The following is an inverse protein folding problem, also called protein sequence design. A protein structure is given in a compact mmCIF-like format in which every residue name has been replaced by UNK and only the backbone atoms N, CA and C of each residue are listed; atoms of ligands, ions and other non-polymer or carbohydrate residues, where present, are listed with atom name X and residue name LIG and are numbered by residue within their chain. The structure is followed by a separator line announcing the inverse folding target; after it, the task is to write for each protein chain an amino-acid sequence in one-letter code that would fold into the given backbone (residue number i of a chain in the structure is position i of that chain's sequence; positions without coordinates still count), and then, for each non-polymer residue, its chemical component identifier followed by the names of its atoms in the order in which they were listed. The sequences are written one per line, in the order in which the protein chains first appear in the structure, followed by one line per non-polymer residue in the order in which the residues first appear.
data_IF_852570235827
#
_entry.id   IF_852570235827
#
_cell.length_a   1.000
_cell.length_b   1.000
_cell.length_c   1.000
_cell.angle_alpha   90.00
_cell.angle_beta   90.00
_cell.angle_gamma   90.00
#
_symmetry.space_group_name_H-M   'P 1'
#
loop_
_entity.id
_entity.type
_entity.pdbx_description
1 polymer ?
#
# COMPACT_ATOMS: atom_id res chain seq x y z
N UNK A 1 -2.47 -6.69 -19.50
CA UNK A 1 -3.29 -7.09 -18.12
C UNK A 1 -3.92 -5.62 -17.93
N UNK A 2 -5.25 -5.38 -17.47
CA UNK A 2 -5.46 -3.84 -16.87
C UNK A 2 -4.86 -3.57 -15.46
N UNK A 3 -3.99 -2.04 -15.37
CA UNK A 3 -3.25 -2.09 -14.20
C UNK A 3 -4.81 -1.84 -13.09
N UNK A 4 -4.24 -2.66 -12.09
CA UNK A 4 -5.07 -2.43 -10.77
C UNK A 4 -5.15 -1.18 -9.70
N UNK A 5 -5.97 -0.69 -9.17
CA UNK A 5 -6.52 -0.01 -8.10
C UNK A 5 -6.36 -0.26 -6.68
N UNK A 6 -5.43 -0.49 -5.95
CA UNK A 6 -5.44 -0.37 -5.10
C UNK A 6 -5.56 0.60 -4.03
N UNK A 7 -6.93 0.70 -3.07
CA UNK A 7 -7.26 2.26 -2.22
C UNK A 7 -6.60 2.12 -1.22
N UNK A 8 -5.91 2.61 -0.89
CA UNK A 8 -5.54 2.67 0.95
C UNK A 8 -6.37 3.83 1.78
N UNK A 9 -6.56 3.50 2.81
CA UNK A 9 -7.77 4.38 3.36
C UNK A 9 -7.21 4.79 5.12
N UNK A 10 -5.86 4.80 4.98
CA UNK A 10 -5.54 5.08 6.37
C UNK A 10 -5.76 6.30 6.83
N UNK A 11 -5.77 7.61 5.63
CA UNK A 11 -6.28 8.88 5.90
C UNK A 11 -7.23 9.26 6.53
N UNK A 12 -8.50 8.13 6.18
CA UNK A 12 -9.76 8.29 6.84
C UNK A 12 -10.07 8.05 8.29
N UNK A 13 -9.00 7.38 8.61
CA UNK A 13 -8.94 7.08 9.90
C UNK A 13 -7.94 7.84 10.76
N UNK A 14 -6.82 8.76 10.12
CA UNK A 14 -6.38 9.74 10.38
C UNK A 14 -7.14 11.17 10.53
N UNK A 15 -7.58 11.49 9.46
CA UNK A 15 -9.22 12.31 9.98
C UNK A 15 -9.68 12.23 11.23
N UNK A 16 -10.34 10.95 11.54
CA UNK A 16 -10.90 10.77 13.09
C UNK A 16 -10.16 10.37 14.01
N UNK A 17 -8.92 9.99 13.95
CA UNK A 17 -8.01 10.52 15.33
C UNK A 17 -7.62 11.76 15.62
N UNK A 18 -7.62 12.67 14.46
CA UNK A 18 -7.23 14.41 14.67
C UNK A 18 -8.57 14.77 16.06
N UNK A 19 -9.17 13.63 16.34
CA UNK A 19 -10.76 14.67 16.91
C UNK A 19 -10.57 13.88 18.53
N UNK A 20 -10.56 12.35 17.23
CA UNK A 20 -11.18 11.24 18.84
C UNK A 20 -9.84 10.28 19.26
N UNK A 21 -8.85 11.00 18.96
CA UNK A 21 -7.59 9.47 19.57
C UNK A 21 -7.94 9.45 20.50
N UNK A 22 -8.06 9.77 21.56
CA UNK A 22 -8.29 9.92 23.02
C UNK A 22 -9.43 9.72 23.40
N UNK A 23 -10.34 9.24 22.64
CA UNK A 23 -12.07 8.78 22.83
C UNK A 23 -12.31 7.58 22.04
N UNK A 24 -11.49 6.62 22.11
CA UNK A 24 -11.79 5.11 20.92
C UNK A 24 -12.96 4.73 20.74
N UNK A 25 -13.43 4.97 22.07
CA UNK A 25 -15.12 3.99 22.20
C UNK A 25 -16.54 5.36 22.05
N UNK A 26 -15.72 6.30 21.54
CA UNK A 26 -16.93 7.51 21.44
C UNK A 26 -17.85 7.24 20.22
N UNK A 27 -19.29 7.11 20.35
CA UNK A 27 -20.34 6.89 19.60
C UNK A 27 -19.94 7.74 18.42
N UNK A 28 -19.79 8.50 18.65
CA UNK A 28 -19.57 9.82 17.25
C UNK A 28 -18.39 10.20 16.28
N UNK A 29 -17.66 8.98 16.76
CA UNK A 29 -16.50 8.52 15.88
C UNK A 29 -16.42 8.67 14.39
N UNK A 30 -15.91 9.79 14.21
CA UNK A 30 -16.43 10.48 12.53
C UNK A 30 -15.05 10.75 12.09
N UNK A 31 -14.73 10.24 10.66
CA UNK A 31 -15.28 9.06 9.96
C UNK A 31 -14.97 7.72 10.40
N UNK A 32 -15.66 6.75 9.68
CA UNK A 32 -15.57 5.37 9.63
C UNK A 32 -14.55 4.96 8.65
N UNK A 33 -13.39 4.58 8.38
CA UNK A 33 -12.85 3.87 7.25
C UNK A 33 -13.59 2.76 6.24
N UNK A 34 -14.15 1.97 7.58
CA UNK A 34 -15.07 1.37 7.29
C UNK A 34 -16.31 1.97 6.11
N UNK A 35 -16.87 2.70 6.94
CA UNK A 35 -17.93 3.61 5.37
C UNK A 35 -17.57 4.05 4.35
N UNK A 36 -16.14 4.57 3.86
CA UNK A 36 -15.65 4.72 2.81
C UNK A 36 -15.53 3.48 1.81
N UNK A 37 -15.58 2.45 1.61
CA UNK A 37 -15.34 1.25 1.14
C UNK A 37 -16.50 1.05 0.54
N UNK A 38 -17.53 1.18 0.58
CA UNK A 38 -18.27 0.70 -0.54
C UNK A 38 -18.25 2.20 -1.51
N UNK A 39 -18.36 3.46 -1.29
CA UNK A 39 -17.96 4.72 -2.19
C UNK A 39 -16.54 4.20 -2.62
N UNK A 40 -15.35 3.52 -2.61
CA UNK A 40 -14.19 3.06 -3.08
C UNK A 40 -14.20 2.10 -4.01
N UNK A 41 -15.12 1.03 -4.15
CA UNK A 41 -15.93 0.05 -4.63
C UNK A 41 -16.12 0.93 -6.12
N UNK A 42 -17.34 1.71 -5.61
CA UNK A 42 -18.61 2.57 -6.43
C UNK A 42 -17.63 3.47 -7.84
N UNK A 43 -16.40 3.62 -7.12
CA UNK A 43 -15.51 4.90 -7.59
C UNK A 43 -14.33 3.60 -8.46
N UNK A 44 -14.35 2.15 -8.16
CA UNK A 44 -13.73 1.07 -9.04
C UNK A 44 -12.12 0.96 -8.54
N UNK A 45 -11.84 1.01 -7.44
CA UNK A 45 -11.06 0.13 -6.50
C UNK A 45 -11.21 -1.34 -6.94
N UNK A 46 -10.07 -1.79 -6.70
CA UNK A 46 -10.07 -3.41 -7.02
C UNK A 46 -9.54 -3.75 -6.11
N UNK A 47 -9.10 -2.91 -5.10
CA UNK A 47 -8.63 -3.41 -4.10
C UNK A 47 -8.31 -2.61 -2.48
N UNK A 48 -8.36 -3.00 -1.28
CA UNK A 48 -8.60 -1.84 -0.33
C UNK A 48 -7.08 -1.72 0.90
N UNK A 49 -6.54 -1.23 0.88
CA UNK A 49 -5.18 -1.06 1.26
C UNK A 49 -5.74 -0.65 2.87
N UNK A 50 -4.82 -1.23 4.03
CA UNK A 50 -5.03 -0.21 5.16
C UNK A 50 -3.69 -1.06 6.12
N UNK A 51 -3.04 -0.09 6.50
CA UNK A 51 -1.75 -0.22 7.76
C UNK A 51 -2.32 0.12 8.84
N UNK A 52 -2.19 -1.05 9.61
CA UNK A 52 -1.80 -1.18 11.40
C UNK A 52 -1.20 -0.80 11.57
N UNK A 53 -0.49 0.10 12.31
CA UNK A 53 0.78 0.95 12.76
C UNK A 53 0.84 -0.29 13.80
N UNK A 54 1.83 -0.32 14.62
CA UNK A 54 2.55 -0.78 16.13
C UNK A 54 2.04 0.35 17.16
N UNK A 55 2.10 1.53 16.61
CA UNK A 55 1.68 2.48 17.61
C UNK A 55 -0.06 3.12 17.40
N UNK A 56 -0.88 2.48 16.84
CA UNK A 56 -2.13 2.70 15.83
C UNK A 56 -2.10 4.46 16.11
N UNK A 57 -1.61 4.92 15.51
CA UNK A 57 -1.33 6.53 14.97
C UNK A 57 -2.84 6.96 14.18
N UNK A 58 -3.24 6.18 13.39
CA UNK A 58 -4.40 5.77 12.24
C UNK A 58 -5.31 4.69 12.49
N UNK A 59 -5.11 3.87 11.96
CA UNK A 59 -6.26 2.59 11.47
C UNK A 59 -5.50 1.68 13.38
N UNK A 60 -7.23 1.43 13.51
CA UNK A 60 -7.26 0.68 15.11
C UNK A 60 -7.48 -1.05 14.53
N UNK A 61 -7.18 -1.58 15.37
CA UNK A 61 -7.36 -3.20 15.27
C UNK A 61 -8.93 -3.46 14.80
N UNK A 62 -9.45 -2.93 15.76
CA UNK A 62 -11.24 -3.29 15.26
C UNK A 62 -11.38 -2.57 14.08
N UNK A 63 -10.93 -1.03 13.49
CA UNK A 63 -11.04 -1.01 11.58
C UNK A 63 -10.62 -2.26 11.13
N UNK A 64 -9.28 -2.88 11.17
CA UNK A 64 -8.82 -3.88 10.23
C UNK A 64 -10.14 -5.63 10.55
N UNK A 65 -10.37 -5.52 11.47
CA UNK A 65 -11.79 -6.83 11.36
C UNK A 65 -13.06 -6.12 10.75
N UNK A 66 -13.20 -4.78 11.33
CA UNK A 66 -14.29 -4.33 10.57
C UNK A 66 -14.31 -4.43 8.68
N UNK A 67 -13.60 -3.82 8.44
CA UNK A 67 -12.96 -3.16 6.67
C UNK A 67 -13.14 -5.03 6.34
N UNK A 68 -12.56 -6.11 6.66
CA UNK A 68 -12.44 -7.70 6.62
C UNK A 68 -13.78 -8.26 6.33
N UNK A 69 -14.69 -7.88 7.56
CA UNK A 69 -15.98 -8.64 7.36
C UNK A 69 -17.05 -7.72 6.29
N UNK A 70 -17.02 -6.32 5.84
CA UNK A 70 -17.80 -5.66 5.30
C UNK A 70 -17.04 -5.14 4.02
N UNK A 71 -15.76 -5.31 3.63
CA UNK A 71 -14.76 -5.12 2.43
C UNK A 71 -15.53 -5.64 1.29
N UNK A 72 -15.72 -7.34 0.91
CA UNK A 72 -15.95 -7.89 0.02
C UNK A 72 -14.78 -7.76 -1.50
N UNK A 73 -13.63 -6.91 -1.59
CA UNK A 73 -12.41 -7.11 -2.21
C UNK A 73 -11.44 -7.42 -1.36
N UNK A 74 -10.44 -7.80 -1.84
CA UNK A 74 -9.39 -8.16 -1.70
C UNK A 74 -8.51 -7.02 -0.64
N UNK A 75 -8.23 -7.63 0.50
CA UNK A 75 -7.61 -6.58 1.46
C UNK A 75 -6.08 -6.60 1.53
N UNK A 76 -5.30 -5.59 1.62
CA UNK A 76 -3.77 -5.94 1.34
C UNK A 76 -3.75 -5.02 2.69
N UNK A 77 -3.51 -5.48 3.92
CA UNK A 77 -3.14 -5.03 4.87
C UNK A 77 -1.08 -4.86 5.42
N UNK A 78 -0.79 -3.54 5.22
CA UNK A 78 0.37 -3.36 5.48
C UNK A 78 0.52 -3.53 7.03
N UNK A 79 1.69 -3.95 7.41
CA UNK A 79 2.30 -3.84 8.73
C UNK A 79 3.70 -4.20 9.45
N UNK A 80 4.23 -3.84 10.05
CA UNK A 80 5.92 -4.28 10.52
C UNK A 80 6.12 -5.41 10.96
N UNK A 81 7.26 -5.69 10.64
CA UNK A 81 7.73 -7.52 11.03
C UNK A 81 8.01 -7.44 12.32
N UNK A 82 6.90 -7.67 12.82
CA UNK A 82 6.62 -7.74 14.61
C UNK A 82 5.93 -9.31 14.86
N UNK A 83 5.87 -9.72 16.15
CA UNK A 83 5.09 -10.82 16.48
C UNK A 83 3.69 -10.54 16.64
N UNK A 84 3.92 -9.17 17.28
CA UNK A 84 2.38 -8.79 17.34
C UNK A 84 1.52 -8.03 16.27
N UNK A 85 1.80 -7.61 15.11
CA UNK A 85 1.71 -7.36 13.94
C UNK A 85 1.04 -8.99 13.19
N UNK A 86 2.08 -9.94 13.17
CA UNK A 86 1.93 -10.87 12.57
C UNK A 86 0.65 -11.97 13.28
N UNK A 87 0.50 -11.87 14.00
CA UNK A 87 -0.31 -11.81 15.39
C UNK A 87 -1.97 -11.78 14.81
N UNK A 88 -1.58 -10.27 14.64
CA UNK A 88 -2.70 -9.70 13.99
C UNK A 88 -3.22 -10.12 12.25
N UNK A 89 -2.41 -9.84 12.10
CA UNK A 89 -2.58 -10.43 10.72
C UNK A 89 -2.97 -11.66 10.20
N UNK A 90 -2.46 -12.90 10.99
CA UNK A 90 -3.32 -13.95 10.85
C UNK A 90 -4.94 -14.39 11.58
N UNK A 91 -5.33 -13.38 12.58
CA UNK A 91 -6.62 -13.29 12.74
C UNK A 91 -7.70 -12.58 11.88
N UNK A 92 -7.32 -11.33 11.12
CA UNK A 92 -7.91 -10.83 9.97
C UNK A 92 -7.90 -11.94 8.93
N UNK A 93 -6.75 -12.14 8.88
CA UNK A 93 -6.75 -13.38 7.39
C UNK A 93 -6.88 -12.64 6.39
N UNK A 94 -6.33 -11.65 5.96
CA UNK A 94 -6.24 -10.58 4.40
C UNK A 94 -6.21 -11.51 3.68
N UNK A 95 -5.98 -11.29 2.01
CA UNK A 95 -6.06 -11.60 0.82
C UNK A 95 -4.29 -11.41 0.79
N UNK A 96 -3.65 -10.12 1.50
CA UNK A 96 -2.20 -9.51 0.58
C UNK A 96 -2.46 -9.14 1.76
N UNK A 97 -0.80 -9.28 2.58
CA UNK A 97 0.39 -8.46 3.50
C UNK A 97 1.77 -7.71 2.83
N UNK A 98 1.71 -6.63 2.83
CA UNK A 98 2.51 -5.65 2.44
C UNK A 98 3.32 -5.49 3.56
N UNK A 99 4.70 -5.99 3.93
CA UNK A 99 5.48 -6.09 4.85
C UNK A 99 6.43 -4.55 4.14
N UNK A 100 6.24 -3.35 5.43
CA UNK A 100 6.78 -2.26 5.34
C UNK A 100 7.82 -1.88 6.43
N UNK A 101 8.74 -0.93 6.31
CA UNK A 101 9.33 -0.50 7.37
C UNK A 101 8.91 0.17 8.62
N UNK A 102 9.40 -0.59 9.69
CA UNK A 102 8.65 0.33 10.70
C UNK A 102 9.65 0.96 11.75
N UNK A 103 9.33 2.22 11.62
CA UNK A 103 10.57 2.39 12.91
C UNK A 103 9.34 2.91 13.60
N UNK A 104 9.43 3.54 15.22
CA UNK A 104 9.00 4.60 16.71
C UNK A 104 8.45 5.80 15.65
N UNK A 105 9.09 5.68 14.89
CA UNK A 105 9.06 8.00 14.97
C UNK A 105 9.21 8.49 13.80
N UNK A 106 9.02 7.45 12.82
CA UNK A 106 8.45 8.09 11.26
C UNK A 106 7.13 8.29 10.93
N UNK A 107 7.41 9.38 10.58
CA UNK A 107 5.54 10.50 10.31
C UNK A 107 4.82 9.89 8.94
N UNK A 108 6.11 9.31 8.24
CA UNK A 108 5.05 8.62 7.13
C UNK A 108 6.80 7.59 6.65
N UNK A 109 6.69 6.15 5.83
CA UNK A 109 7.45 5.67 5.68
C UNK A 109 9.25 6.64 5.00
N UNK A 110 10.12 6.38 5.51
CA UNK A 110 11.04 7.31 4.66
C UNK A 110 12.29 6.50 4.22
N UNK A 111 11.78 5.41 3.63
CA UNK A 111 12.67 4.71 2.53
C UNK A 111 11.64 3.30 2.59
N UNK A 112 12.40 2.26 1.75
CA UNK A 112 11.81 1.17 1.39
C UNK A 112 12.32 -0.04 2.54
N UNK A 113 12.14 -1.25 2.77
CA UNK A 113 11.77 -2.20 3.34
C UNK A 113 13.67 -2.58 3.41
N UNK A 114 14.49 -3.25 3.69
CA UNK A 114 15.81 -3.72 3.70
C UNK A 114 15.58 -5.02 3.66
N UNK A 115 15.31 -5.57 2.60
CA UNK A 115 15.03 -7.10 2.80
C UNK A 115 16.12 -7.82 2.61
N UNK A 116 17.41 -7.26 1.77
CA UNK A 116 19.23 -7.89 1.88
C UNK A 116 19.24 -8.28 3.18
N UNK A 117 19.55 -6.76 3.66
CA UNK A 117 20.18 -6.86 5.05
C UNK A 117 19.26 -7.36 6.15
N UNK A 118 17.72 -7.71 6.44
CA UNK A 118 17.06 -8.48 7.21
C UNK A 118 16.60 -9.40 6.72
N UNK A 119 17.27 -10.17 6.28
CA UNK A 119 16.04 -11.78 5.59
C UNK A 119 16.10 -12.90 6.08
N UNK A 120 17.35 -13.09 7.13
CA UNK A 120 16.98 -14.45 8.18
C UNK A 120 16.20 -13.70 8.88
N UNK A 121 15.28 -12.49 9.39
CA UNK A 121 14.41 -11.44 10.46
C UNK A 121 12.84 -12.40 9.94
N UNK A 122 13.00 -11.68 8.12
CA UNK A 122 11.48 -12.00 7.96
C UNK A 122 11.05 -13.35 7.78
N UNK A 123 12.18 -14.03 7.45
CA UNK A 123 11.97 -15.72 6.40
C UNK A 123 10.53 -16.46 7.49
N UNK A 124 10.92 -16.09 8.77
CA UNK A 124 9.93 -17.11 9.71
C UNK A 124 8.39 -16.18 9.35
N UNK A 125 8.50 -15.23 9.64
CA UNK A 125 7.40 -14.12 9.41
C UNK A 125 6.32 -14.45 8.06
N UNK A 126 7.41 -14.79 6.66
CA UNK A 126 7.14 -15.17 5.64
C UNK A 126 6.49 -16.06 5.30
N UNK A 127 6.60 -16.78 6.10
CA UNK A 127 6.63 -18.62 5.63
C UNK A 127 5.39 -19.00 6.66
N UNK A 128 5.16 -18.58 8.03
CA UNK A 128 3.72 -18.49 8.21
C UNK A 128 2.51 -17.77 8.10
N UNK A 129 2.84 -16.73 7.52
CA UNK A 129 1.86 -15.77 6.38
C UNK A 129 1.36 -16.72 5.27
N UNK A 130 2.27 -17.34 4.36
CA UNK A 130 2.32 -18.11 3.40
C UNK A 130 1.45 -19.48 4.14
N UNK A 131 1.84 -19.89 4.96
CA UNK A 131 1.34 -21.28 5.42
C UNK A 131 -0.39 -20.91 5.79
N UNK A 132 -1.08 -20.01 5.99
CA UNK A 132 -2.10 -19.29 6.68
C UNK A 132 -2.48 -19.30 4.99
N UNK A 133 -2.23 -18.95 4.18
CA UNK A 133 -2.76 -18.82 2.43
C UNK A 133 -2.95 -17.65 2.15
N UNK A 134 -1.97 -16.43 3.46
CA UNK A 134 -1.96 -15.50 2.74
C UNK A 134 -0.51 -14.50 1.93
N UNK A 135 -0.94 -13.80 0.33
CA UNK A 135 0.40 -13.82 0.10
C UNK A 135 1.18 -12.41 0.68
N UNK A 136 2.12 -11.90 0.03
CA UNK A 136 3.53 -11.56 0.57
C UNK A 136 3.78 -10.54 -0.48
N UNK A 137 3.94 -9.25 -0.17
CA UNK A 137 4.14 -8.21 -1.24
C UNK A 137 5.53 -7.43 -0.08
N UNK A 138 6.47 -6.55 -0.83
CA UNK A 138 7.51 -6.40 0.46
C UNK A 138 7.54 -5.18 -0.60
N UNK A 139 7.56 -3.91 0.26
CA UNK A 139 7.83 -2.59 0.14
C UNK A 139 9.19 -2.47 0.81
N UNK A 140 9.53 -1.61 -1.48
CA UNK A 140 11.14 -1.48 -1.11
C UNK A 140 11.08 -0.61 -1.78
N UNK A 141 12.91 -0.14 -2.06
CA UNK A 141 13.08 1.17 -2.92
C UNK A 141 13.06 0.45 -4.36
N UNK A 142 13.08 1.06 -5.37
CA UNK A 142 13.57 0.83 -6.96
C UNK A 142 14.48 0.37 -7.07
N UNK A 143 15.62 -0.67 -6.06
CA UNK A 143 16.76 -1.10 -5.90
C UNK A 143 17.02 -2.90 -6.81
N UNK A 144 17.83 -2.78 -6.95
CA UNK A 144 18.32 -4.11 -7.52
C UNK A 144 18.52 -5.65 -6.60
N UNK A 145 18.93 -5.05 -5.29
CA UNK A 145 19.85 -6.09 -4.84
C UNK A 145 18.39 -6.34 -4.09
N UNK A 146 17.69 -5.38 -3.40
CA UNK A 146 16.35 -5.27 -2.52
C UNK A 146 15.37 -6.50 -3.67
N UNK A 147 15.08 -6.25 -4.58
CA UNK A 147 14.09 -6.71 -5.67
C UNK A 147 14.33 -8.18 -5.64
N UNK A 148 15.95 -8.79 -5.86
CA UNK A 148 16.73 -10.05 -6.14
C UNK A 148 16.43 -10.85 -4.53
N UNK A 149 16.64 -10.16 -3.09
CA UNK A 149 16.26 -10.63 -1.94
C UNK A 149 14.46 -10.78 -1.85
N UNK A 150 13.80 -9.64 -2.71
CA UNK A 150 12.18 -10.34 -2.53
C UNK A 150 12.29 -11.42 -3.12
N UNK A 151 12.27 -11.58 -4.35
CA UNK A 151 12.71 -12.84 -5.10
C UNK A 151 13.09 -14.47 -4.29
N UNK A 152 14.32 -14.19 -3.63
CA UNK A 152 15.13 -15.26 -3.26
C UNK A 152 14.58 -15.50 -1.73
N UNK A 153 13.69 -14.59 -1.28
CA UNK A 153 13.23 -14.76 0.28
C UNK A 153 11.73 -15.59 0.05
N UNK A 154 10.98 -15.91 -0.80
CA UNK A 154 10.09 -16.21 -1.77
C UNK A 154 8.89 -15.31 -1.79
N UNK A 155 8.77 -14.06 -1.81
CA UNK A 155 7.54 -13.27 -1.64
C UNK A 155 6.69 -13.23 -3.11
N UNK A 156 5.81 -13.39 -3.24
CA UNK A 156 4.83 -13.27 -4.44
C UNK A 156 5.18 -12.27 -5.02
N UNK A 157 5.17 -10.87 -4.58
CA UNK A 157 4.75 -9.48 -4.84
C UNK A 157 6.34 -8.55 -4.32
N UNK A 158 6.34 -7.52 -4.91
CA UNK A 158 6.99 -6.21 -4.52
C UNK A 158 6.03 -5.19 -5.07
N UNK A 159 5.97 -4.28 -3.62
CA UNK A 159 5.90 -2.89 -3.93
C UNK A 159 6.70 -2.14 -3.96
N UNK A 160 7.01 -0.99 -5.18
CA UNK A 160 8.00 -0.40 -5.77
C UNK A 160 7.79 1.28 -4.81
N UNK A 161 8.36 1.49 -3.86
CA UNK A 161 8.68 3.04 -3.32
C UNK A 161 8.69 3.56 -4.14
N UNK A 162 7.42 4.56 -4.87
CA UNK A 162 7.58 5.82 -5.50
C UNK A 162 7.69 7.27 -4.90
N UNK A 163 8.09 7.63 -3.59
CA UNK A 163 8.42 8.55 -2.68
C UNK A 163 9.27 9.29 -2.97
N UNK A 164 10.60 8.69 -3.82
CA UNK A 164 11.53 9.66 -4.21
C UNK A 164 11.10 9.97 -5.88
N UNK A 165 10.54 9.49 -6.20
CA UNK A 165 9.66 10.19 -7.52
C UNK A 165 8.86 10.77 -7.25
N UNK A 166 8.18 10.91 -6.34
CA UNK A 166 6.74 11.82 -6.09
C UNK A 166 7.19 13.28 -5.44
N UNK A 167 8.48 13.12 -4.97
CA UNK A 167 8.81 14.57 -4.41
C UNK A 167 10.18 14.48 -5.65
N UNK A 168 10.28 14.41 -6.55
CA UNK A 168 11.43 14.98 -7.88
C UNK A 168 10.89 15.98 -8.64
N UNK A 169 11.71 16.45 -9.22
CA UNK A 169 11.13 18.24 -10.05
C UNK A 169 12.13 17.75 -11.26
N UNK A 170 11.59 18.37 -12.49
CA UNK A 170 12.30 18.54 -13.94
C UNK A 170 13.07 17.37 -14.15
N UNK A 171 14.66 17.65 -14.61
CA UNK A 171 15.19 16.29 -14.89
C UNK A 171 15.46 15.33 -13.57
N UNK A 172 15.42 15.33 -12.74
CA UNK A 172 15.23 14.09 -11.68
C UNK A 172 14.25 13.65 -11.62
N UNK A 173 12.65 13.84 -12.00
CA UNK A 173 11.52 13.27 -12.22
C UNK A 173 12.43 12.09 -13.15
N UNK A 174 12.79 11.89 -14.22
CA UNK A 174 12.93 11.39 -15.13
C UNK A 174 14.26 10.41 -14.74
N UNK A 175 15.29 10.62 -13.69
CA UNK A 175 16.08 9.74 -13.36
C UNK A 175 14.99 8.75 -12.57
N UNK A 176 14.39 9.10 -11.47
CA UNK A 176 13.33 8.16 -10.67
C UNK A 176 12.27 7.46 -11.22
N UNK A 177 12.01 7.79 -12.64
CA UNK A 177 11.25 6.91 -13.48
C UNK A 177 12.38 5.68 -14.35
N UNK A 178 13.78 6.24 -14.40
CA UNK A 178 14.37 5.34 -15.42
C UNK A 178 14.85 4.43 -14.22
N UNK A 179 14.77 4.33 -12.63
CA UNK A 179 15.55 3.53 -11.85
C UNK A 179 13.67 2.47 -11.54
N UNK A 180 12.35 3.24 -11.52
CA UNK A 180 11.79 2.53 -11.38
C UNK A 180 11.64 1.71 -12.48
N UNK A 181 11.53 1.80 -13.67
CA UNK A 181 11.73 1.06 -15.04
C UNK A 181 12.57 -0.21 -15.14
N UNK A 182 13.77 0.13 -14.61
CA UNK A 182 14.79 -1.03 -14.23
C UNK A 182 14.75 -1.66 -12.84
N UNK A 183 13.77 -1.44 -11.88
CA UNK A 183 13.38 -2.46 -11.01
C UNK A 183 12.41 -3.31 -11.31
N UNK A 184 11.25 -2.49 -12.07
CA UNK A 184 10.01 -3.32 -13.03
C UNK A 184 10.38 -4.40 -13.68
N UNK A 185 11.14 -4.14 -14.49
CA UNK A 185 11.29 -4.85 -15.27
C UNK A 185 12.44 -5.89 -14.47
N UNK A 186 13.26 -5.58 -14.12
CA UNK A 186 14.12 -6.83 -12.60
C UNK A 186 13.17 -7.66 -12.22
N UNK A 187 12.02 -6.91 -11.68
CA UNK A 187 11.06 -7.82 -10.66
C UNK A 187 9.91 -8.85 -11.69
N UNK A 188 9.67 -8.08 -12.70
CA UNK A 188 8.82 -9.11 -13.86
C UNK A 188 9.61 -10.42 -14.34
N UNK A 189 11.46 -10.45 -14.59
CA UNK A 189 11.89 -11.29 -15.18
C UNK A 189 12.07 -12.79 -13.93
N UNK A 190 12.29 -11.92 -12.71
CA UNK A 190 12.49 -12.91 -11.36
C UNK A 190 10.83 -13.24 -11.14
N UNK A 191 9.84 -13.02 -11.69
CA UNK A 191 8.09 -13.91 -11.81
C UNK A 191 7.32 -13.04 -10.53
N UNK A 192 8.41 -11.98 -9.88
CA UNK A 192 6.98 -10.82 -9.16
C UNK A 192 6.39 -10.27 -9.78
N UNK A 193 5.02 -10.41 -9.18
CA UNK A 193 3.56 -9.04 -9.29
C UNK A 193 4.78 -7.87 -8.97
N UNK A 194 5.06 -6.92 -9.87
CA UNK A 194 4.94 -5.35 -9.60
C UNK A 194 4.08 -4.79 -9.02
N UNK A 195 3.91 -4.16 -8.41
CA UNK A 195 2.79 -2.76 -7.68
C UNK A 195 3.75 -1.62 -7.28
N UNK A 196 3.72 -0.88 -7.47
CA UNK A 196 3.71 0.85 -6.79
C UNK A 196 2.74 1.53 -6.12
N UNK A 197 3.01 2.21 -5.16
CA UNK A 197 2.75 2.98 -4.32
C UNK A 197 3.64 4.56 -3.56
N UNK A 198 2.97 5.25 -2.59
CA UNK A 198 3.61 5.87 -1.95
C UNK A 198 3.83 7.28 -2.81
N UNK A 199 3.01 8.36 -2.52
CA UNK A 199 3.08 9.87 -3.19
C UNK A 199 2.60 9.78 -4.73
N UNK A 200 1.96 8.72 -5.07
CA UNK A 200 1.32 8.90 -6.59
C UNK A 200 0.39 9.87 -6.31
N UNK A 201 -0.49 10.68 -7.19
CA UNK A 201 -1.10 11.69 -7.38
C UNK A 201 -2.10 11.72 -8.63
N UNK A 202 -2.74 12.72 -9.28
CA UNK A 202 -3.51 12.79 -9.97
C UNK A 202 -3.08 13.43 -11.15
N UNK A 203 -1.87 14.17 -11.07
CA UNK A 203 -0.92 15.04 -11.84
C UNK A 203 0.45 14.35 -12.54
N UNK A 204 1.03 13.30 -11.07
CA UNK A 204 2.11 12.82 -11.28
C UNK A 204 2.68 10.94 -11.96
N UNK A 205 0.97 11.06 -11.79
CA UNK A 205 0.62 9.41 -11.94
C UNK A 205 0.99 9.18 -13.92
N UNK A 206 0.70 10.43 -14.60
CA UNK A 206 0.82 10.01 -16.02
C UNK A 206 2.40 9.65 -16.56
N UNK A 207 3.37 10.42 -15.50
CA UNK A 207 4.82 10.16 -15.83
C UNK A 207 5.21 8.16 -15.49
N UNK A 208 4.12 7.84 -14.61
CA UNK A 208 4.20 6.36 -14.30
C UNK A 208 4.09 5.42 -15.68
N UNK A 209 3.31 5.72 -16.27
CA UNK A 209 3.02 5.37 -17.71
C UNK A 209 4.42 4.11 -18.67
N UNK A 210 5.43 4.95 -18.68
CA UNK A 210 6.79 4.70 -19.06
C UNK A 210 7.49 3.95 -18.52
N UNK A 211 6.81 3.19 -17.15
CA UNK A 211 7.45 1.68 -16.24
C UNK A 211 6.38 0.84 -16.28
N UNK A 212 7.58 -0.29 -17.17
CA UNK A 212 6.34 -1.32 -17.49
C UNK A 212 5.95 -2.33 -16.38
N UNK A 213 5.75 -3.41 -16.92
CA UNK A 213 4.95 -4.53 -15.86
C UNK A 213 4.35 -4.38 -14.22
N UNK A 214 3.68 -3.26 -14.54
CA UNK A 214 3.32 -2.45 -13.44
C UNK A 214 1.75 -3.18 -13.12
N UNK A 215 1.44 -3.72 -12.14
CA UNK A 215 0.20 -4.42 -12.15
C UNK A 215 -0.48 -4.11 -11.27
N UNK A 216 -0.62 -3.80 -10.21
CA UNK A 216 -1.12 -2.44 -9.15
C UNK A 216 -0.75 -1.35 -8.92
N UNK A 217 -1.58 -0.06 -8.36
CA UNK A 217 -1.12 1.19 -7.79
C UNK A 217 -2.01 1.08 -6.78
N UNK A 218 -1.24 1.04 -5.49
CA UNK A 218 -1.59 1.50 -4.09
C UNK A 218 -1.39 3.15 -3.51
N UNK A 219 -2.63 3.63 -4.14
CA UNK A 219 -2.52 4.78 -3.44
C UNK A 219 -3.88 5.37 -2.24
N UNK A 220 -3.38 6.07 -1.39
CA UNK A 220 -4.14 6.54 0.09
C UNK A 220 -4.62 8.13 -0.14
N UNK A 221 -3.34 8.62 0.50
CA UNK A 221 -3.08 10.52 0.59
C UNK A 221 -4.02 11.36 -0.50
N UNK A 222 -3.33 11.08 -1.54
CA UNK A 222 -3.96 12.05 -2.93
C UNK A 222 -5.14 11.87 -2.94
N UNK A 223 -5.59 10.42 -2.94
CA UNK A 223 -7.47 10.22 -3.25
C UNK A 223 -8.26 10.81 -2.03
N UNK A 224 -7.78 10.71 -0.47
CA UNK A 224 -8.46 11.40 1.05
C UNK A 224 -8.40 12.66 0.58
N UNK A 225 -7.34 13.13 0.05
CA UNK A 225 -7.09 14.66 -0.29
C UNK A 225 -7.76 15.06 -0.86
N UNK A 226 -8.15 14.57 -2.15
CA UNK A 226 -9.03 14.84 -3.24
C UNK A 226 -10.78 14.72 -2.58
N UNK A 227 -10.81 13.58 -1.56
CA UNK A 227 -12.40 13.27 -1.57
C UNK A 227 -13.02 14.51 -0.63
N UNK A 228 -12.15 15.20 0.14
CA UNK A 228 -12.37 16.26 0.84
C UNK A 228 -13.44 17.51 -0.13
N UNK A 229 -13.08 17.74 -1.57
CA UNK A 229 -13.67 18.25 -2.27
C UNK A 229 -14.73 17.77 -3.09
N UNK A 230 -14.63 16.77 -3.79
CA UNK A 230 -15.57 16.27 -4.38
C UNK A 230 -16.35 14.65 -3.82
N UNK A 231 -15.89 14.35 -2.57
CA UNK A 231 -16.55 13.22 -2.31
C UNK A 231 -15.66 12.12 -2.73
N UNK A 232 -15.87 10.76 -1.75
CA UNK A 232 -14.96 9.51 -1.86
C UNK A 232 -15.30 9.10 -3.10
N UNK A 233 -16.54 8.10 -3.46
CA UNK A 233 -16.31 7.69 -4.97
C UNK A 233 -16.04 8.73 -5.84
N UNK A 234 -16.21 9.51 -6.03
CA UNK A 234 -15.57 10.58 -7.26
C UNK A 234 -14.06 10.92 -7.25
N UNK A 235 -13.32 11.17 -6.34
CA UNK A 235 -11.82 10.88 -6.15
C UNK A 235 -11.75 9.58 -6.18
N UNK A 236 -11.98 8.51 -6.39
CA UNK A 236 -11.59 7.39 -6.36
C UNK A 236 -11.56 6.80 -8.43
N UNK A 237 -13.02 7.27 -8.51
CA UNK A 237 -13.58 7.24 -10.06
C UNK A 237 -12.31 7.99 -10.92
N UNK A 238 -11.98 9.12 -10.48
CA UNK A 238 -11.21 10.11 -11.37
C UNK A 238 -9.70 9.38 -11.70
N UNK A 239 -9.08 9.55 -10.31
CA UNK A 239 -7.77 8.14 -10.02
C UNK A 239 -7.68 6.95 -11.42
N UNK A 240 -8.94 5.73 -11.04
CA UNK A 240 -9.14 4.59 -12.18
C UNK A 240 -9.33 5.42 -13.55
N UNK A 241 -9.79 6.60 -13.64
CA UNK A 241 -9.71 7.00 -15.01
C UNK A 241 -8.63 7.27 -15.51
N UNK A 242 -7.66 8.10 -14.89
CA UNK A 242 -6.22 8.73 -15.20
C UNK A 242 -5.57 7.01 -15.58
N UNK A 243 -5.80 5.90 -14.74
CA UNK A 243 -4.92 4.88 -14.61
C UNK A 243 -5.04 4.21 -15.98
N UNK A 244 -6.18 4.57 -17.28
CA UNK A 244 -6.53 3.58 -18.19
C UNK A 244 -5.82 4.24 -19.23
N UNK A 245 -4.84 5.27 -18.70
CA UNK A 245 -4.08 5.42 -19.84
C UNK A 245 -2.41 4.82 -19.99
N UNK A 246 -2.35 3.92 -18.91
CA UNK A 246 -1.32 2.51 -18.35
C UNK A 246 -1.64 1.34 -19.80
N UNK A 247 -0.69 1.37 -20.59
CA UNK A 247 -0.72 0.14 -21.97
C UNK A 247 0.52 -0.73 -21.02
N UNK A 248 1.38 -1.20 -20.26
CA UNK A 248 1.80 -2.20 -19.75
C UNK A 248 3.43 -2.18 -20.63
#
# INVERSE_FOLDING_TARGET
MSLLLGVNIDHVATLRQARYALLPDSPNAEPSPVSVVEDAKAGGADSITIHVRVDRRHMQDADAFAVKEQCGLPINLEMGNTQEMLALALKVNPEFVCLVPETREEVTTEGGLDVAGLFESLQPTIKTLQAAGIKISMFIDPDIEQIEASARIGAEMVELHTGCFANAFGPQRKVEVDRLTAASTKGHTLGLQVNAGHGINYTNIVDLYDVPHLAEFNIGHSIVARSVRVGFQQAVAEMTELMKGYRG
#
